data_IF_780112174598
#
_entry.id   IF_780112174598
#
_cell.length_a   1.000
_cell.length_b   1.000
_cell.length_c   1.000
_cell.angle_alpha   90.00
_cell.angle_beta   90.00
_cell.angle_gamma   90.00
#
_symmetry.space_group_name_H-M   'P 1'
#
loop_
_entity.id
_entity.type
_entity.pdbx_description
1 polymer ?
#
# COMPACT_ATOMS: atom_id res chain seq x y z
N UNK A 1 6.14 1.51 16.81
CA UNK A 1 6.73 0.86 15.62
C UNK A 1 6.20 -0.91 15.21
N UNK A 2 6.91 -1.14 15.58
CA UNK A 2 6.55 -2.69 14.86
C UNK A 2 5.34 -3.57 15.06
N UNK A 3 4.41 -2.84 16.55
CA UNK A 3 3.27 -3.16 17.09
C UNK A 3 1.68 -2.86 15.96
N UNK A 4 2.35 -1.57 15.33
CA UNK A 4 1.48 -0.77 14.66
C UNK A 4 1.84 -1.61 13.22
N UNK A 5 2.84 -2.17 12.55
CA UNK A 5 2.67 -2.89 11.45
C UNK A 5 2.08 -4.40 11.66
N UNK A 6 2.79 -5.11 12.81
CA UNK A 6 2.09 -5.86 12.83
C UNK A 6 0.41 -5.96 13.06
N UNK A 7 -0.03 -5.16 13.87
CA UNK A 7 -1.86 -4.92 13.47
C UNK A 7 -2.18 -4.78 12.16
N UNK A 8 -1.43 -4.21 11.34
CA UNK A 8 -1.79 -3.55 10.39
C UNK A 8 -1.71 -4.84 8.88
N UNK A 9 -0.72 -5.60 9.15
CA UNK A 9 -0.54 -6.83 7.90
C UNK A 9 -1.82 -7.42 8.04
N UNK A 10 -2.70 -8.43 8.40
CA UNK A 10 -3.96 -9.17 8.42
C UNK A 10 -4.79 -7.92 7.90
N UNK A 11 -4.98 -7.01 8.04
CA UNK A 11 -6.25 -5.75 7.49
C UNK A 11 -5.56 -5.97 6.60
N UNK A 12 -4.62 -5.67 5.84
CA UNK A 12 -4.11 -5.68 4.57
C UNK A 12 -4.30 -6.84 3.84
N UNK A 13 -3.67 -8.01 4.15
CA UNK A 13 -4.33 -9.35 3.70
C UNK A 13 -5.62 -9.31 3.32
N UNK A 14 -6.51 -9.18 4.41
CA UNK A 14 -8.09 -9.48 4.18
C UNK A 14 -8.50 -8.33 2.53
N UNK A 15 -8.28 -7.47 2.69
CA UNK A 15 -7.94 -6.55 1.29
C UNK A 15 -8.20 -6.98 0.22
N UNK A 16 -6.34 -7.51 0.38
CA UNK A 16 -5.77 -8.04 -1.12
C UNK A 16 -6.56 -9.63 -1.40
N UNK A 17 -6.90 -10.27 -0.41
CA UNK A 17 -7.68 -11.68 -0.96
C UNK A 17 -9.02 -11.52 -1.42
N UNK A 18 -9.69 -10.49 -0.81
CA UNK A 18 -10.92 -9.80 -1.38
C UNK A 18 -10.81 -9.49 -2.78
N UNK A 19 -9.86 -8.71 -3.09
CA UNK A 19 -9.70 -8.17 -4.56
C UNK A 19 -9.36 -9.14 -5.73
N UNK A 20 -8.32 -10.63 -5.48
CA UNK A 20 -8.62 -11.34 -6.10
C UNK A 20 -9.58 -11.97 -6.11
N UNK A 21 -10.14 -12.55 -5.18
CA UNK A 21 -11.95 -12.50 -5.27
C UNK A 21 -12.60 -12.37 -6.25
N UNK A 22 -12.85 -11.32 -6.08
CA UNK A 22 -13.45 -10.25 -6.54
C UNK A 22 -13.28 -9.68 -8.41
N UNK A 23 -12.34 -10.20 -8.78
CA UNK A 23 -11.45 -10.10 -9.62
C UNK A 23 -12.42 -10.48 -11.27
N UNK A 24 -12.95 -9.58 -11.62
CA UNK A 24 -13.16 -9.53 -13.17
C UNK A 24 -12.52 -10.36 -14.19
N UNK A 25 -12.93 -11.12 -15.24
CA UNK A 25 -12.67 -11.50 -16.77
C UNK A 25 -11.97 -10.27 -17.47
N UNK A 26 -12.21 -9.20 -17.23
CA UNK A 26 -11.94 -8.17 -17.95
C UNK A 26 -10.69 -7.82 -16.96
N UNK A 27 -10.77 -7.75 -15.71
CA UNK A 27 -9.58 -7.00 -14.92
C UNK A 27 -8.18 -8.72 -15.20
N UNK A 28 -8.55 -9.87 -14.91
CA UNK A 28 -7.77 -10.68 -15.50
C UNK A 28 -6.87 -10.76 -16.75
N UNK A 29 -7.81 -10.52 -17.72
CA UNK A 29 -7.47 -9.77 -19.14
C UNK A 29 -6.46 -8.94 -19.13
N UNK A 30 -6.78 -7.50 -18.56
CA UNK A 30 -6.03 -6.65 -18.49
C UNK A 30 -4.56 -6.81 -17.17
N UNK A 31 -4.50 -7.65 -16.45
CA UNK A 31 -3.35 -8.49 -15.94
C UNK A 31 -2.51 -8.60 -16.55
N UNK A 32 -2.75 -9.92 -18.10
CA UNK A 32 -2.32 -10.73 -18.74
C UNK A 32 -2.01 -9.91 -19.41
N UNK A 33 -2.79 -9.02 -20.39
CA UNK A 33 -1.93 -8.16 -21.94
C UNK A 33 -1.33 -7.17 -21.44
N UNK A 34 -1.47 -6.80 -19.96
CA UNK A 34 -1.13 -5.86 -19.05
C UNK A 34 1.07 -5.66 -19.13
N UNK A 35 1.05 -4.65 -18.70
CA UNK A 35 3.13 -4.24 -19.13
C UNK A 35 3.04 -5.14 -17.49
N UNK A 36 4.76 -4.41 -17.14
CA UNK A 36 5.60 -5.22 -16.00
C UNK A 36 4.81 -5.33 -14.57
N UNK A 37 3.28 -4.18 -14.63
CA UNK A 37 3.48 -3.23 -13.28
C UNK A 37 2.06 -3.77 -13.48
N UNK A 38 1.40 -4.32 -14.08
CA UNK A 38 -0.11 -4.63 -14.30
C UNK A 38 -1.37 -4.93 -13.42
N UNK A 39 -0.46 -6.26 -12.34
CA UNK A 39 -1.07 -6.65 -11.21
C UNK A 39 -0.81 -5.80 -9.65
N UNK A 40 0.42 -4.74 -9.60
CA UNK A 40 0.04 -3.66 -9.02
C UNK A 40 -1.11 -2.81 -9.39
N UNK A 41 -0.69 -2.34 -10.31
CA UNK A 41 -2.34 -1.53 -10.92
C UNK A 41 -3.16 -1.71 -10.46
N UNK A 42 -3.83 -3.00 -10.54
CA UNK A 42 -4.34 -3.81 -10.01
C UNK A 42 -5.29 -3.60 -8.83
N UNK A 43 -3.70 -4.19 -8.30
CA UNK A 43 -3.97 -4.36 -6.48
C UNK A 43 -4.13 -2.64 -5.97
N UNK A 44 -3.51 -1.58 -6.63
CA UNK A 44 -3.55 -0.07 -6.26
C UNK A 44 -5.07 0.25 -6.36
N UNK A 45 -5.58 0.02 -7.61
CA UNK A 45 -6.91 0.35 -7.84
C UNK A 45 -8.33 -0.06 -7.11
N UNK A 46 -8.23 -1.41 -6.84
CA UNK A 46 -9.27 -2.15 -5.78
C UNK A 46 -8.81 -1.82 -4.26
N UNK A 47 -7.64 -1.36 -3.73
CA UNK A 47 -7.26 -1.44 -2.27
C UNK A 47 -6.74 -0.30 -1.70
N UNK A 48 -6.16 0.48 -2.73
CA UNK A 48 -5.72 1.48 -2.15
C UNK A 48 -6.56 2.62 -1.00
N UNK A 49 -7.96 3.00 -1.37
CA UNK A 49 -8.58 3.42 -0.68
C UNK A 49 -9.19 3.21 0.43
N UNK A 50 -9.56 1.63 0.76
CA UNK A 50 -9.71 1.11 1.90
C UNK A 50 -8.46 0.70 2.83
N UNK A 51 -6.97 0.51 1.98
CA UNK A 51 -6.13 0.54 2.85
C UNK A 51 -5.88 2.17 3.51
N UNK A 52 -5.82 3.08 2.92
CA UNK A 52 -5.92 4.58 3.69
C UNK A 52 -6.58 4.52 4.53
N UNK A 53 -8.23 3.85 4.77
CA UNK A 53 -9.13 4.06 5.49
C UNK A 53 -8.41 3.48 6.71
N UNK A 54 -8.00 2.14 6.43
CA UNK A 54 -7.94 1.31 8.00
C UNK A 54 -6.92 1.74 8.31
N UNK A 55 -5.60 1.90 7.46
CA UNK A 55 -3.79 2.44 7.81
C UNK A 55 -3.84 3.42 8.72
N UNK A 56 -4.65 4.71 8.51
CA UNK A 56 -4.66 6.36 9.24
C UNK A 56 -4.57 6.35 10.71
N UNK A 57 -5.49 5.41 10.76
CA UNK A 57 -5.65 5.41 12.59
C UNK A 57 -4.33 5.17 13.41
N UNK A 58 -3.76 3.77 12.68
CA UNK A 58 -2.72 3.22 12.88
C UNK A 58 -1.45 4.23 12.63
N UNK A 59 -1.62 4.74 11.44
CA UNK A 59 -0.04 5.47 10.98
C UNK A 59 -0.57 7.12 12.34
N UNK A 60 -1.73 7.35 12.46
CA UNK A 60 -1.91 8.62 13.50
C UNK A 60 -1.45 8.49 14.97
N UNK A 61 -1.63 7.16 15.78
CA UNK A 61 -1.05 6.72 16.65
C UNK A 61 0.33 6.70 16.76
N UNK A 62 0.45 6.08 15.75
CA UNK A 62 2.25 6.47 15.93
C UNK A 62 3.00 8.07 15.28
N UNK A 63 2.29 8.27 14.90
CA UNK A 63 2.73 9.99 14.39
C UNK A 63 2.44 10.87 15.93
N UNK A 64 1.66 11.06 16.54
CA UNK A 64 1.05 11.47 17.72
C UNK A 64 1.77 11.06 18.96
N UNK A 65 2.38 10.06 18.82
CA UNK A 65 3.56 9.81 19.97
C UNK A 65 4.88 10.40 19.78
N UNK A 66 5.43 10.63 18.36
CA UNK A 66 6.81 11.55 18.17
C UNK A 66 6.77 12.65 18.14
N UNK A 67 5.76 13.69 18.71
CA UNK A 67 5.27 15.15 18.82
C UNK A 67 5.27 15.94 17.71
N UNK A 68 5.77 15.17 16.48
CA UNK A 68 5.90 15.77 15.25
C UNK A 68 4.76 16.39 14.46
N UNK A 69 3.84 16.15 15.23
CA UNK A 69 2.75 15.98 14.07
C UNK A 69 1.47 17.44 14.47
N UNK A 70 1.98 18.22 15.43
CA UNK A 70 2.06 19.32 16.02
C UNK A 70 2.55 20.62 15.25
N UNK A 71 3.65 20.18 14.82
CA UNK A 71 4.74 21.33 14.27
C UNK A 71 4.96 20.96 12.42
N UNK A 72 4.48 19.99 12.21
CA UNK A 72 3.77 19.90 10.81
C UNK A 72 3.02 20.34 10.15
N UNK A 73 1.84 19.74 10.99
CA UNK A 73 0.15 20.31 10.57
C UNK A 73 0.44 22.14 11.26
N UNK A 74 1.09 23.08 11.82
CA UNK A 74 1.64 24.49 11.56
C UNK A 74 1.98 25.26 10.59
N UNK A 75 2.88 24.15 10.08
CA UNK A 75 3.78 24.90 9.29
C UNK A 75 2.88 24.26 7.53
N UNK A 76 2.35 23.11 7.69
CA UNK A 76 1.65 22.93 6.37
C UNK A 76 0.48 23.54 6.16
N UNK A 77 -0.43 23.75 7.50
CA UNK A 77 -1.58 24.31 7.76
C UNK A 77 -1.37 25.90 6.71
N UNK A 78 -0.39 26.39 7.26
CA UNK A 78 0.09 27.92 6.26
C UNK A 78 0.45 27.86 4.72
N UNK A 79 0.88 26.89 4.72
CA UNK A 79 1.11 26.68 3.41
C UNK A 79 -0.19 25.98 2.43
N UNK A 80 -1.47 25.19 2.51
CA UNK A 80 -2.27 24.95 2.49
C UNK A 80 -2.81 26.05 1.89
N UNK A 81 -3.17 27.17 3.62
CA UNK A 81 -3.91 28.86 3.27
C UNK A 81 -3.51 29.27 2.56
N UNK A 82 -1.57 28.90 2.07
CA UNK A 82 -1.39 30.33 0.76
C UNK A 82 -1.81 29.26 -0.52
N UNK A 83 -2.46 28.03 -0.50
CA UNK A 83 -2.18 27.22 -1.46
C UNK A 83 -1.53 26.58 -2.24
N UNK A 84 -0.13 26.24 -1.80
CA UNK A 84 0.90 25.91 -2.44
C UNK A 84 1.09 24.65 -2.03
N UNK A 85 0.32 23.49 -0.96
CA UNK A 85 -0.14 22.38 -0.67
C UNK A 85 -1.77 22.00 -0.53
N UNK A 86 -2.39 20.94 -0.74
CA UNK A 86 -3.34 20.42 -0.35
C UNK A 86 -3.75 20.55 0.79
N UNK A 87 -4.94 20.46 1.29
CA UNK A 87 -5.63 20.08 2.47
C UNK A 87 -5.23 18.67 3.22
N UNK A 88 -5.53 18.09 2.50
CA UNK A 88 -5.31 16.69 2.89
C UNK A 88 -3.57 16.30 3.23
N UNK A 89 -2.86 17.05 2.57
CA UNK A 89 -1.29 16.78 2.35
C UNK A 89 -0.56 17.96 3.79
N UNK A 90 -1.68 18.93 4.06
CA UNK A 90 -1.25 19.59 4.98
C UNK A 90 -1.52 18.58 6.61
N UNK A 91 -2.49 17.65 6.58
CA UNK A 91 -2.12 16.69 7.84
C UNK A 91 -1.25 15.70 7.58
N UNK A 92 -0.44 15.43 8.86
CA UNK A 92 0.92 15.15 8.68
C UNK A 92 0.12 13.51 8.65
N UNK A 93 -0.61 12.89 8.97
CA UNK A 93 -0.86 11.60 9.43
C UNK A 93 -1.55 11.40 7.74
N UNK A 94 -2.33 12.23 7.22
CA UNK A 94 -2.72 11.63 5.68
C UNK A 94 -1.32 11.89 5.22
N UNK A 95 -0.94 12.55 4.76
CA UNK A 95 0.07 12.54 4.30
C UNK A 95 0.96 10.80 4.22
N UNK A 96 1.44 10.74 5.44
CA UNK A 96 2.23 9.98 5.71
C UNK A 96 1.28 8.48 5.14
N UNK A 97 0.14 8.22 5.86
CA UNK A 97 -0.58 6.77 5.65
C UNK A 97 -0.07 6.90 3.74
N UNK A 98 -0.44 8.16 2.87
CA UNK A 98 -0.86 8.13 1.85
C UNK A 98 1.28 8.11 1.11
N UNK A 99 1.99 8.35 1.43
CA UNK A 99 3.22 7.46 1.78
C UNK A 99 3.44 6.33 1.87
N UNK A 100 3.21 5.93 2.86
CA UNK A 100 3.44 4.73 3.67
C UNK A 100 2.83 4.08 2.16
N UNK A 101 1.13 3.65 1.68
CA UNK A 101 0.94 3.62 0.36
C UNK A 101 1.93 3.58 -0.69
N UNK A 102 2.50 4.61 -1.06
CA UNK A 102 3.43 4.25 -2.17
C UNK A 102 4.48 3.57 -1.97
N UNK A 103 5.02 3.59 -1.01
CA UNK A 103 6.13 2.72 -0.67
C UNK A 103 5.92 1.42 -0.40
N UNK A 104 4.46 0.74 -0.15
CA UNK A 104 3.81 -0.42 -0.33
C UNK A 104 3.74 -1.02 -1.81
N UNK A 105 3.26 -0.45 -2.21
CA UNK A 105 2.70 -0.66 -3.88
C UNK A 105 4.00 -0.46 -4.71
N UNK A 106 4.93 0.26 -4.74
CA UNK A 106 6.30 0.35 -5.24
C UNK A 106 7.47 -0.79 -4.72
N UNK A 107 7.19 -1.40 -3.47
CA UNK A 107 7.43 -2.81 -3.20
C UNK A 107 6.99 -3.88 -3.87
N UNK A 108 5.83 -4.04 -4.47
CA UNK A 108 5.00 -4.77 -4.81
C UNK A 108 5.32 -5.01 -6.20
N UNK A 109 5.08 -3.59 -6.74
CA UNK A 109 5.50 -3.53 -8.10
C UNK A 109 7.03 -4.20 -8.55
N UNK A 110 8.15 -3.94 -8.03
CA UNK A 110 9.37 -4.42 -7.82
C UNK A 110 9.12 -6.09 -7.74
N UNK A 111 8.45 -6.98 -6.83
CA UNK A 111 8.47 -8.07 -6.85
C UNK A 111 7.36 -9.05 -7.83
N UNK A 112 6.51 -8.14 -8.35
CA UNK A 112 5.87 -8.12 -9.42
C UNK A 112 6.99 -8.04 -10.63
N UNK A 113 7.86 -7.23 -10.72
CA UNK A 113 9.13 -7.21 -12.10
C UNK A 113 9.42 -8.43 -11.90
N UNK A 114 9.68 -8.75 -10.53
CA UNK A 114 10.62 -9.99 -10.46
C UNK A 114 10.13 -11.29 -10.58
N UNK A 115 8.85 -11.45 -10.05
CA UNK A 115 7.73 -12.56 -10.74
C UNK A 115 8.12 -13.10 -12.51
N UNK A 116 7.99 -11.24 -13.07
CA UNK A 116 7.88 -11.41 -14.63
C UNK A 116 9.21 -11.98 -15.27
N UNK A 117 9.84 -11.69 -14.83
CA UNK A 117 11.66 -12.10 -15.18
C UNK A 117 11.81 -13.33 -15.10
N UNK A 118 11.51 -13.93 -14.27
CA UNK A 118 11.57 -15.27 -13.62
C UNK A 118 10.69 -16.31 -13.08
N UNK A 119 9.53 -16.19 -13.79
CA UNK A 119 8.46 -16.86 -13.66
C UNK A 119 8.30 -18.51 -13.00
N UNK A 120 9.14 -19.03 -13.86
CA UNK A 120 9.43 -20.26 -13.33
C UNK A 120 10.45 -20.40 -12.01
N UNK A 121 11.40 -20.06 -11.91
CA UNK A 121 12.26 -19.82 -10.91
C UNK A 121 11.65 -19.43 -9.35
N UNK A 122 10.96 -18.12 -10.04
CA UNK A 122 10.17 -16.80 -8.56
C UNK A 122 9.27 -18.19 -7.96
N UNK A 123 8.13 -19.09 -9.18
CA UNK A 123 7.23 -19.28 -9.04
C UNK A 123 8.09 -20.85 -7.80
N UNK A 124 8.41 -21.50 -8.93
CA UNK A 124 9.12 -22.54 -7.80
C UNK A 124 9.24 -22.10 -6.14
N UNK A 125 9.91 -21.52 -6.06
CA UNK A 125 10.44 -21.00 -5.10
C UNK A 125 9.60 -20.48 -4.07
N UNK A 126 8.81 -19.66 -4.99
CA UNK A 126 6.99 -19.13 -3.99
C UNK A 126 6.45 -20.31 -3.04
N UNK A 127 6.10 -21.48 -4.21
CA UNK A 127 5.01 -22.44 -4.15
C UNK A 127 6.21 -23.70 -2.90
N UNK A 128 7.52 -23.50 -2.81
CA UNK A 128 8.32 -24.13 -1.90
C UNK A 128 8.14 -23.71 -0.57
N UNK A 129 8.02 -22.36 -0.43
CA UNK A 129 8.34 -21.66 0.81
C UNK A 129 6.84 -21.41 1.11
N UNK A 130 5.55 -21.45 0.88
CA UNK A 130 4.64 -21.67 0.95
C UNK A 130 4.07 -23.48 1.35
N UNK A 131 4.44 -24.21 0.70
CA UNK A 131 3.77 -25.48 0.97
C UNK A 131 4.98 -26.39 1.33
N UNK A 132 6.14 -26.14 1.22
CA UNK A 132 6.90 -27.05 1.90
C UNK A 132 7.82 -26.79 3.04
N UNK A 133 6.83 -25.94 3.30
CA UNK A 133 7.15 -24.93 5.31
C UNK A 133 6.53 -25.86 6.18
N UNK A 134 6.33 -26.85 5.44
CA UNK A 134 5.54 -28.30 6.09
C UNK A 134 6.52 -29.33 6.69
#
# INVERSE_FOLDING_TARGET
INRAAEAAVPMGKDLLVNAVQTMSVTDAKKILTGGDNSVTAFFAEKTRAPLNTRFLPVVKQATDQVGLAQQYNQFAGKAAGLGLISAQDADLSQYVTGKTLDGLFLMIGEEERKIRKDPVGTGSALLQKVFGAR
#
